data_IF_977525387131
#
_entry.id   IF_977525387131
#
_cell.length_a   1.000
_cell.length_b   1.000
_cell.length_c   1.000
_cell.angle_alpha   90.00
_cell.angle_beta   90.00
_cell.angle_gamma   90.00
#
_symmetry.space_group_name_H-M   'P 1'
#
loop_
_entity.id
_entity.type
_entity.pdbx_description
1 polymer ?
#
# COMPACT_ATOMS: atom_id res chain seq x y z
N UNK A 1 67.65 21.27 -32.99
CA UNK A 1 66.65 20.20 -31.91
C UNK A 1 65.47 21.01 -31.99
N UNK A 2 64.67 19.96 -32.10
CA UNK A 2 63.18 20.58 -31.53
C UNK A 2 62.55 20.01 -30.10
N UNK A 3 62.23 20.41 -29.83
CA UNK A 3 61.81 20.10 -28.53
C UNK A 3 60.30 19.81 -28.07
N UNK A 4 59.95 18.53 -27.64
CA UNK A 4 58.69 17.54 -27.83
C UNK A 4 58.30 18.17 -26.57
N UNK A 5 57.19 18.70 -26.65
CA UNK A 5 56.23 19.03 -25.45
C UNK A 5 55.34 17.74 -25.14
N UNK A 6 55.45 17.52 -23.84
CA UNK A 6 55.10 16.31 -23.08
C UNK A 6 52.95 16.40 -23.59
N UNK A 7 52.19 14.96 -23.72
CA UNK A 7 50.96 14.62 -23.71
C UNK A 7 50.14 14.66 -22.52
N UNK A 8 49.36 16.10 -22.23
CA UNK A 8 48.54 15.63 -21.26
C UNK A 8 47.74 14.47 -21.21
N UNK A 9 47.73 13.82 -20.41
CA UNK A 9 46.74 13.03 -20.22
C UNK A 9 45.32 13.16 -19.29
N UNK A 10 44.51 12.94 -20.72
CA UNK A 10 43.00 13.69 -20.28
C UNK A 10 42.11 12.67 -19.18
N UNK A 11 41.89 13.35 -17.84
CA UNK A 11 41.31 12.60 -16.83
C UNK A 11 39.88 12.26 -17.66
N UNK A 12 39.10 10.94 -17.48
CA UNK A 12 37.84 10.63 -17.76
C UNK A 12 36.73 11.30 -16.89
N UNK A 13 36.20 12.37 -17.33
CA UNK A 13 34.98 13.51 -16.84
C UNK A 13 33.60 12.69 -16.50
N UNK A 14 33.34 11.93 -15.10
CA UNK A 14 32.66 11.09 -14.31
C UNK A 14 30.84 12.27 -15.32
N UNK A 15 30.28 11.24 -15.71
CA UNK A 15 29.24 11.74 -16.56
C UNK A 15 28.20 12.34 -15.43
N UNK A 16 27.43 13.59 -15.91
CA UNK A 16 26.34 13.94 -15.42
C UNK A 16 25.09 13.14 -16.03
N UNK A 17 24.35 12.55 -14.95
CA UNK A 17 23.16 11.96 -15.27
C UNK A 17 22.41 12.97 -16.53
N UNK A 18 22.12 12.40 -17.82
CA UNK A 18 21.30 13.00 -18.48
C UNK A 18 19.96 13.24 -18.52
N UNK A 19 19.50 13.86 -18.24
CA UNK A 19 18.22 14.51 -18.29
C UNK A 19 17.84 13.98 -19.70
N UNK A 20 16.89 12.88 -19.72
CA UNK A 20 16.22 12.90 -21.39
C UNK A 20 15.00 13.71 -21.40
N UNK A 21 14.64 14.89 -22.13
CA UNK A 21 13.29 15.25 -22.58
C UNK A 21 13.35 14.77 -23.61
N UNK A 22 12.41 13.88 -23.74
CA UNK A 22 11.48 13.17 -25.16
C UNK A 22 11.03 13.77 -26.06
N UNK A 23 11.15 13.76 -26.89
CA UNK A 23 10.85 13.91 -28.50
C UNK A 23 9.98 12.82 -28.79
N UNK A 24 8.49 12.83 -29.12
CA UNK A 24 7.36 11.79 -29.15
C UNK A 24 8.35 10.63 -30.20
N UNK A 25 8.34 9.41 -29.74
CA UNK A 25 8.74 8.42 -30.43
C UNK A 25 9.04 7.37 -29.25
N UNK A 26 8.64 6.39 -28.99
CA UNK A 26 9.07 4.98 -28.38
C UNK A 26 9.93 5.09 -27.28
N UNK A 27 9.24 5.56 -25.88
CA UNK A 27 9.75 5.80 -24.64
C UNK A 27 10.14 5.08 -24.20
N UNK A 28 11.42 4.09 -24.77
CA UNK A 28 12.24 3.22 -23.89
C UNK A 28 12.92 3.23 -22.46
N UNK A 29 11.44 2.91 -21.30
CA UNK A 29 12.34 2.98 -19.90
C UNK A 29 13.19 1.85 -19.66
N UNK A 30 14.34 2.54 -19.21
CA UNK A 30 15.32 1.63 -18.58
C UNK A 30 15.66 2.03 -17.30
N UNK A 31 14.63 0.40 -16.94
CA UNK A 31 14.23 0.64 -15.26
C UNK A 31 15.86 0.56 -14.27
N UNK A 32 15.56 1.41 -13.29
CA UNK A 32 17.11 1.41 -12.59
C UNK A 32 16.63 -0.16 -11.39
N UNK A 33 17.56 0.21 -10.50
CA UNK A 33 17.72 -1.11 -9.49
C UNK A 33 17.21 -0.43 -8.20
N UNK A 34 16.72 0.83 -8.44
CA UNK A 34 15.99 1.88 -7.21
C UNK A 34 14.62 1.70 -7.31
N UNK A 35 14.08 1.57 -6.52
CA UNK A 35 12.55 1.51 -6.01
C UNK A 35 11.96 2.69 -6.23
N UNK A 36 12.40 3.84 -5.72
CA UNK A 36 12.01 5.30 -5.53
C UNK A 36 12.20 5.57 -7.03
N UNK A 37 13.55 5.52 -8.01
CA UNK A 37 13.34 6.35 -8.78
C UNK A 37 12.43 5.60 -10.00
N UNK A 38 12.22 4.40 -9.61
CA UNK A 38 10.67 4.03 -10.62
C UNK A 38 9.30 4.47 -10.14
N UNK A 39 9.53 4.72 -8.91
CA UNK A 39 8.26 5.08 -8.13
C UNK A 39 8.16 6.87 -8.75
N UNK A 40 9.08 7.54 -8.96
CA UNK A 40 8.93 8.80 -9.59
C UNK A 40 8.21 8.92 -10.95
N UNK A 41 8.60 7.71 -11.62
CA UNK A 41 8.00 8.07 -13.14
C UNK A 41 6.94 7.01 -13.31
N UNK A 42 6.31 6.78 -11.99
CA UNK A 42 4.60 5.79 -12.16
C UNK A 42 3.44 6.73 -12.17
N UNK A 43 2.82 6.89 -12.56
CA UNK A 43 1.17 7.78 -12.37
C UNK A 43 -0.01 6.84 -11.21
N UNK A 44 0.37 5.69 -11.22
CA UNK A 44 -0.75 5.04 -10.38
C UNK A 44 -0.24 3.79 -10.27
N UNK A 45 -0.96 3.52 -8.67
CA UNK A 45 -0.15 2.04 -7.99
C UNK A 45 -1.45 0.93 -8.36
N UNK A 46 -0.79 -0.33 -8.39
CA UNK A 46 -2.16 -1.11 -7.98
C UNK A 46 -1.79 -2.51 -7.05
N UNK A 47 -2.49 -2.75 -6.02
CA UNK A 47 -1.98 -3.44 -4.99
C UNK A 47 -2.75 -4.40 -4.81
N UNK A 48 -2.09 -6.18 -5.47
CA UNK A 48 -3.33 -7.06 -5.07
C UNK A 48 -2.94 -7.96 -4.42
N UNK A 49 -3.62 -7.99 -3.24
CA UNK A 49 -4.21 -9.21 -2.27
C UNK A 49 -3.57 -10.65 -2.53
N UNK A 50 -2.47 -11.42 -2.79
CA UNK A 50 -2.85 -13.30 -2.61
C UNK A 50 -3.34 -13.70 -2.48
N UNK A 51 -4.08 -15.10 -2.86
CA UNK A 51 -5.84 -15.04 -2.28
C UNK A 51 -4.70 -16.81 -1.94
N UNK A 52 -5.59 -16.90 -0.34
CA UNK A 52 -4.76 -17.67 0.50
C UNK A 52 -5.65 -19.34 0.73
N UNK A 53 -5.34 -20.26 -0.45
CA UNK A 53 -6.02 -21.07 -0.54
C UNK A 53 -6.02 -22.18 0.78
N UNK A 54 -5.25 -22.24 1.92
CA UNK A 54 -5.15 -22.84 3.00
C UNK A 54 -6.01 -22.27 4.22
N UNK A 55 -6.68 -20.89 3.96
CA UNK A 55 -7.51 -20.14 4.95
C UNK A 55 -8.79 -20.90 4.49
N UNK A 56 -8.88 -20.84 3.04
CA UNK A 56 -10.34 -21.13 2.66
C UNK A 56 -10.72 -22.87 2.98
N UNK A 57 -9.71 -23.39 2.80
CA UNK A 57 -9.96 -24.89 3.54
C UNK A 57 -9.46 -25.72 5.40
N UNK A 58 -9.02 -24.37 5.51
CA UNK A 58 -8.70 -24.88 7.26
C UNK A 58 -9.54 -23.78 8.22
N UNK A 59 -9.88 -22.55 7.31
CA UNK A 59 -10.46 -21.19 8.35
C UNK A 59 -9.65 -20.87 9.26
N UNK A 60 -8.09 -20.93 9.33
CA UNK A 60 -7.14 -20.15 9.91
C UNK A 60 -6.74 -18.86 9.35
N UNK A 61 -6.79 -17.95 10.00
CA UNK A 61 -5.69 -16.92 9.23
C UNK A 61 -3.68 -17.10 9.04
N UNK A 62 -3.04 -16.86 8.06
CA UNK A 62 -2.43 -16.93 7.25
C UNK A 62 -1.71 -15.68 7.31
N UNK A 63 -0.26 -15.68 6.76
CA UNK A 63 0.02 -14.25 6.89
C UNK A 63 0.02 -13.93 5.65
N UNK A 64 -0.40 -12.43 5.49
CA UNK A 64 -1.61 -11.65 4.28
C UNK A 64 0.04 -11.43 3.02
N UNK A 65 0.06 -11.83 1.86
CA UNK A 65 0.62 -11.17 1.19
C UNK A 65 0.17 -10.69 -0.02
N UNK A 66 0.97 -9.08 -0.85
CA UNK A 66 0.85 -8.31 -1.51
C UNK A 66 1.57 -8.58 -2.14
N UNK A 67 1.34 -8.13 -3.74
CA UNK A 67 1.54 -7.69 -4.97
C UNK A 67 1.87 -6.32 -5.81
N UNK A 68 2.67 -5.49 -5.54
CA UNK A 68 2.15 -4.19 -6.37
C UNK A 68 2.92 -3.88 -7.43
N UNK A 69 2.20 -3.35 -8.61
CA UNK A 69 2.50 -3.13 -9.68
C UNK A 69 2.61 -1.41 -9.65
N UNK A 70 3.34 -0.96 -10.83
CA UNK A 70 3.45 0.33 -11.03
C UNK A 70 2.37 0.43 -12.54
N UNK A 71 1.99 1.85 -12.56
CA UNK A 71 1.50 2.05 -14.02
C UNK A 71 2.23 3.20 -14.16
N UNK A 72 3.04 3.12 -15.68
CA UNK A 72 3.89 4.58 -16.15
C UNK A 72 2.60 4.87 -16.72
N UNK A 73 3.21 6.12 -17.32
CA UNK A 73 2.49 7.21 -18.23
C UNK A 73 2.05 7.28 -19.67
N UNK A 74 2.68 5.38 -20.32
CA UNK A 74 2.40 4.78 -21.73
C UNK A 74 1.77 3.74 -21.09
N UNK A 75 0.65 3.45 -20.19
CA UNK A 75 -0.14 2.28 -19.80
C UNK A 75 0.82 1.11 -18.97
N UNK A 76 1.95 0.73 -19.66
CA UNK A 76 3.00 -0.45 -19.36
C UNK A 76 2.76 -0.60 -17.87
N UNK A 77 2.19 -1.84 -17.68
CA UNK A 77 2.53 -2.31 -15.84
C UNK A 77 4.05 -2.90 -15.65
N UNK A 78 4.49 -2.52 -14.30
CA UNK A 78 5.56 -3.42 -14.17
C UNK A 78 5.59 -3.74 -12.27
N UNK A 79 5.75 -5.05 -12.36
CA UNK A 79 5.70 -5.51 -10.75
C UNK A 79 6.80 -4.93 -10.24
N UNK A 80 6.63 -4.25 -8.92
CA UNK A 80 7.77 -3.44 -8.26
C UNK A 80 7.79 -3.54 -7.04
N UNK A 81 6.56 -4.32 -5.94
CA UNK A 81 7.28 -4.77 -4.71
C UNK A 81 6.62 -5.93 -4.68
N UNK A 82 7.25 -7.17 -3.91
CA UNK A 82 6.39 -8.24 -2.72
C UNK A 82 6.24 -7.53 -1.80
N UNK A 83 5.20 -7.89 -1.30
CA UNK A 83 5.12 -7.52 0.58
C UNK A 83 4.64 -8.40 1.32
N UNK A 84 5.07 -8.68 2.52
CA UNK A 84 4.70 -10.31 3.37
C UNK A 84 4.54 -9.62 4.42
N UNK A 85 3.24 -10.40 5.14
CA UNK A 85 2.89 -9.94 6.47
C UNK A 85 3.75 -10.56 7.68
N UNK A 86 4.46 -10.43 8.67
CA UNK A 86 5.38 -11.18 10.01
C UNK A 86 4.33 -11.45 11.10
N UNK A 87 3.80 -11.72 11.26
CA UNK A 87 2.79 -12.13 12.61
C UNK A 87 2.78 -13.30 13.20
N UNK A 88 2.58 -13.47 14.55
CA UNK A 88 2.68 -14.74 15.00
C UNK A 88 1.30 -15.50 14.34
N UNK A 89 1.16 -16.77 14.42
CA UNK A 89 -0.12 -17.56 14.32
C UNK A 89 -0.68 -17.39 15.42
N UNK A 90 -0.83 -17.00 17.08
CA UNK A 90 -1.52 -17.00 17.50
C UNK A 90 -2.02 -15.75 17.79
N UNK A 91 -1.02 -14.58 17.83
CA UNK A 91 -1.61 -13.42 17.38
C UNK A 91 -2.91 -13.06 16.11
N UNK A 92 -2.52 -13.49 15.36
CA UNK A 92 -3.82 -13.61 14.31
C UNK A 92 -5.62 -14.12 14.35
N UNK A 93 -4.85 -15.08 15.32
CA UNK A 93 -6.18 -16.09 15.27
C UNK A 93 -6.76 -15.91 16.98
N UNK A 94 -6.35 -14.87 17.63
CA UNK A 94 -6.23 -14.66 18.97
C UNK A 94 -6.97 -13.17 19.42
N UNK A 95 -6.61 -12.21 18.61
CA UNK A 95 -6.40 -10.92 18.43
C UNK A 95 -7.20 -10.43 17.48
N UNK A 96 -7.68 -9.43 17.82
CA UNK A 96 -8.44 -8.41 16.50
C UNK A 96 -7.81 -7.82 15.08
N UNK A 97 -7.78 -7.56 14.16
CA UNK A 97 -6.53 -6.88 12.99
C UNK A 97 -6.26 -5.74 13.99
N UNK A 98 -7.57 -5.05 14.64
CA UNK A 98 -7.03 -3.59 15.07
C UNK A 98 -5.83 -3.39 16.36
N UNK A 99 -5.97 -4.70 17.36
CA UNK A 99 -5.13 -4.75 18.28
C UNK A 99 -3.89 -5.23 17.99
N UNK A 100 -3.56 -6.05 17.27
CA UNK A 100 -2.54 -6.80 16.96
C UNK A 100 -1.29 -6.00 16.51
N UNK A 101 -0.11 -6.71 16.86
CA UNK A 101 0.90 -6.13 16.23
C UNK A 101 1.51 -6.62 14.59
N UNK A 102 1.80 -6.02 13.61
CA UNK A 102 2.28 -6.58 12.65
C UNK A 102 3.16 -5.74 12.22
N UNK A 103 4.30 -6.71 11.68
CA UNK A 103 4.80 -6.05 10.75
C UNK A 103 5.02 -6.77 9.11
N UNK A 104 5.33 -5.44 8.21
CA UNK A 104 4.98 -6.02 6.79
C UNK A 104 6.28 -5.86 6.43
N UNK A 105 7.33 -6.42 5.44
CA UNK A 105 8.33 -6.63 4.71
C UNK A 105 7.82 -6.29 3.22
N UNK A 106 8.70 -5.26 2.41
CA UNK A 106 9.14 -4.45 1.34
C UNK A 106 9.69 -4.99 0.71
N UNK A 107 10.06 -5.96 -0.27
CA UNK A 107 11.08 -6.75 -1.01
C UNK A 107 10.81 -5.62 -2.73
N UNK A 108 11.96 -4.95 -3.07
CA UNK A 108 12.10 -4.44 -4.34
C UNK A 108 11.92 -5.90 -5.84
N UNK A 109 11.15 -5.97 -6.53
CA UNK A 109 11.41 -6.69 -7.73
C UNK A 109 12.07 -5.99 -8.88
N UNK A 110 13.68 -5.64 -9.45
CA UNK A 110 14.05 -5.02 -10.03
C UNK A 110 13.18 -5.61 -11.38
N UNK A 111 14.23 -7.37 -11.95
CA UNK A 111 12.91 -8.08 -12.99
C UNK A 111 12.25 -9.09 -12.11
N UNK A 112 11.19 -9.46 -13.17
CA UNK A 112 10.64 -10.28 -12.81
C UNK A 112 11.52 -11.77 -14.22
N UNK A 113 12.09 -11.80 -12.69
CA UNK A 113 13.12 -13.71 -13.43
C UNK A 113 12.09 -14.44 -12.75
N UNK A 114 11.76 -14.79 -11.64
CA UNK A 114 11.00 -15.75 -11.29
C UNK A 114 10.07 -14.77 -10.16
N UNK A 115 8.38 -15.26 -9.78
CA UNK A 115 7.33 -15.21 -9.00
C UNK A 115 7.72 -16.23 -7.84
N UNK A 116 8.70 -17.38 -7.80
CA UNK A 116 8.93 -18.33 -6.71
C UNK A 116 9.75 -17.72 -5.57
N UNK A 117 10.80 -16.41 -5.93
CA UNK A 117 11.33 -16.20 -4.85
C UNK A 117 10.93 -15.73 -3.73
N UNK A 118 10.96 -16.81 -2.66
CA UNK A 118 10.28 -16.49 -1.19
C UNK A 118 10.96 -16.09 -0.61
N UNK A 119 12.62 -16.01 -0.42
CA UNK A 119 13.36 -15.52 0.30
C UNK A 119 13.19 -13.86 0.30
N UNK A 120 13.01 -13.55 1.42
CA UNK A 120 13.07 -11.44 2.42
C UNK A 120 13.94 -11.72 3.20
N UNK A 121 15.48 -12.09 2.87
CA UNK A 121 16.42 -12.16 3.35
C UNK A 121 17.26 -10.30 3.27
N UNK A 122 16.69 -10.17 1.85
CA UNK A 122 16.93 -8.64 1.82
C UNK A 122 15.39 -7.86 1.53
N UNK A 123 15.37 -6.82 2.23
CA UNK A 123 14.00 -6.12 1.79
C UNK A 123 14.08 -4.55 2.02
N UNK A 124 13.42 -3.90 0.90
CA UNK A 124 13.80 -2.49 0.63
C UNK A 124 13.26 -1.67 1.91
N UNK A 125 12.17 -2.12 2.33
CA UNK A 125 11.57 -1.45 3.48
C UNK A 125 10.39 -2.69 4.54
N UNK A 126 10.34 -1.61 5.89
CA UNK A 126 9.55 -2.24 6.71
C UNK A 126 8.32 -1.60 6.94
N UNK A 127 6.80 -1.89 7.11
CA UNK A 127 6.31 -1.17 7.73
C UNK A 127 5.82 -1.80 9.72
N UNK A 128 6.03 -1.36 10.12
CA UNK A 128 5.38 -1.66 11.38
C UNK A 128 4.07 -0.76 12.29
N UNK A 129 3.39 -1.44 12.85
CA UNK A 129 2.14 -1.32 13.51
C UNK A 129 2.52 -1.40 14.82
N UNK A 130 2.82 -0.72 16.06
CA UNK A 130 2.74 -1.83 17.16
C UNK A 130 1.43 -2.55 17.87
N UNK A 131 1.47 -3.04 18.75
CA UNK A 131 -0.26 -3.82 19.46
C UNK A 131 -0.33 -2.38 20.14
N UNK A 132 -1.62 -2.35 19.89
CA UNK A 132 -2.30 -1.02 20.50
C UNK A 132 -3.58 -1.62 20.62
N UNK A 133 -4.42 -1.44 21.82
CA UNK A 133 -5.53 -1.76 22.27
C UNK A 133 -6.34 -0.24 21.76
N UNK A 134 -7.37 -0.86 20.91
CA UNK A 134 -8.36 -0.23 20.52
C UNK A 134 -9.26 -0.18 20.81
N UNK A 135 -9.83 -0.81 22.11
CA UNK A 135 -11.01 -0.32 23.03
C UNK A 135 -11.97 1.20 23.38
N UNK A 136 -11.34 1.94 22.92
CA UNK A 136 -12.12 3.20 22.67
C UNK A 136 -11.61 4.31 21.48
N UNK A 137 -12.27 5.22 21.55
CA UNK A 137 -11.55 5.92 20.10
C UNK A 137 -10.63 6.61 20.41
N UNK A 138 -10.37 6.94 21.36
CA UNK A 138 -9.12 7.92 21.47
C UNK A 138 -7.81 7.16 20.65
N UNK A 139 -7.79 5.43 21.29
CA UNK A 139 -6.73 4.94 21.09
C UNK A 139 -6.44 4.04 19.40
N UNK A 140 -6.76 5.05 18.56
CA UNK A 140 -6.79 4.85 17.19
C UNK A 140 -5.23 4.20 16.68
N UNK A 141 -5.27 3.31 15.74
CA UNK A 141 -3.81 2.17 15.53
C UNK A 141 -3.06 3.32 14.54
N UNK A 142 -1.46 3.18 14.57
CA UNK A 142 -0.38 4.11 13.78
C UNK A 142 0.47 3.14 13.02
N UNK A 143 0.45 3.00 12.22
CA UNK A 143 1.78 2.37 11.26
C UNK A 143 2.72 3.44 10.48
N UNK A 144 3.75 2.91 11.29
CA UNK A 144 4.97 3.33 10.49
C UNK A 144 5.44 2.88 9.22
N UNK A 145 6.69 4.08 8.53
CA UNK A 145 7.18 2.96 7.18
C UNK A 145 8.84 3.27 7.43
N UNK A 146 9.86 2.51 7.26
CA UNK A 146 10.97 2.72 7.87
C UNK A 146 11.89 1.98 6.60
N UNK A 147 13.21 2.38 5.83
CA UNK A 147 13.79 1.54 4.97
C UNK A 147 14.97 0.86 5.67
N UNK A 148 15.06 -0.16 5.43
CA UNK A 148 15.87 -1.22 5.38
C UNK A 148 17.35 -0.91 6.13
N UNK A 149 17.70 -0.17 5.24
CA UNK A 149 19.26 0.17 5.16
C UNK A 149 19.99 0.76 6.39
N UNK A 150 18.41 1.92 6.81
CA UNK A 150 19.35 2.80 7.57
C UNK A 150 18.54 3.09 8.28
N UNK A 151 17.23 2.39 8.69
CA UNK A 151 16.15 2.68 9.52
C UNK A 151 15.71 3.76 9.80
N UNK A 152 15.85 4.39 8.71
CA UNK A 152 14.97 5.91 8.56
C UNK A 152 13.28 5.97 8.51
N UNK A 153 12.97 6.39 8.91
CA UNK A 153 11.60 6.84 8.78
C UNK A 153 10.93 7.57 7.71
N UNK A 154 10.07 6.94 6.76
CA UNK A 154 9.97 8.16 5.53
C UNK A 154 8.38 8.23 5.66
N UNK A 155 7.33 7.87 6.61
CA UNK A 155 6.09 8.10 6.37
C UNK A 155 5.79 7.76 7.71
N UNK A 156 4.95 8.06 8.16
CA UNK A 156 3.34 7.43 9.19
C UNK A 156 2.31 7.47 8.69
N UNK A 157 1.08 6.88 9.18
CA UNK A 157 0.04 6.90 8.87
C UNK A 157 -0.79 6.27 10.05
N UNK A 158 -1.69 7.56 10.45
CA UNK A 158 -2.51 7.69 11.91
C UNK A 158 -3.75 7.35 11.13
N UNK A 159 -5.14 6.25 11.73
CA UNK A 159 -6.12 6.04 11.89
C UNK A 159 -6.45 7.27 12.72
N UNK A 160 -7.46 8.60 11.91
CA UNK A 160 -7.58 9.59 13.03
C UNK A 160 -9.23 9.36 13.87
N UNK A 161 -9.85 9.81 14.67
CA UNK A 161 -10.85 9.50 15.06
C UNK A 161 -11.83 10.43 14.27
N UNK A 162 -13.23 9.61 13.81
CA UNK A 162 -14.16 10.85 13.18
C UNK A 162 -15.23 10.19 13.67
N UNK A 163 -16.95 11.38 13.87
CA UNK A 163 -18.21 10.97 14.00
C UNK A 163 -18.04 9.57 13.16
N UNK A 164 -18.03 9.64 11.85
CA UNK A 164 -18.91 9.12 10.94
C UNK A 164 -17.70 8.55 9.55
N UNK A 165 -17.12 9.23 9.08
CA UNK A 165 -16.27 8.65 8.18
C UNK A 165 -14.53 8.17 8.64
N UNK A 166 -13.89 6.91 8.02
CA UNK A 166 -12.93 6.58 8.25
C UNK A 166 -12.10 7.81 7.96
N UNK A 167 -11.11 8.39 8.83
CA UNK A 167 -10.11 9.05 8.69
C UNK A 167 -8.73 8.80 8.87
N UNK A 168 -7.71 9.14 7.65
CA UNK A 168 -6.32 8.86 7.57
C UNK A 168 -5.46 9.65 7.62
N UNK A 169 -4.29 10.51 8.47
CA UNK A 169 -3.48 11.11 8.28
C UNK A 169 -2.41 10.49 7.81
N UNK A 170 -1.65 11.13 6.71
CA UNK A 170 -0.21 10.68 5.92
C UNK A 170 0.53 12.05 6.43
N UNK A 171 1.67 11.30 7.37
CA UNK A 171 2.89 12.44 7.47
C UNK A 171 3.86 11.89 7.52
N UNK A 172 4.86 13.25 7.34
CA UNK A 172 6.26 12.47 7.18
C UNK A 172 6.91 12.75 8.28
N UNK A 173 8.19 12.83 8.95
CA UNK A 173 8.60 13.21 10.11
C UNK A 173 8.77 15.49 10.49
N UNK A 174 8.14 16.09 9.29
CA UNK A 174 8.22 17.45 9.52
C UNK A 174 6.37 17.57 9.11
N UNK A 175 5.99 17.18 8.53
CA UNK A 175 4.43 17.77 8.43
C UNK A 175 3.49 17.04 7.98
N UNK A 176 1.92 17.13 7.89
CA UNK A 176 1.06 16.55 7.34
C UNK A 176 1.48 16.67 5.97
N UNK A 177 1.26 15.46 5.14
CA UNK A 177 1.17 15.45 3.43
C UNK A 177 -0.35 15.46 2.89
N UNK A 178 -1.34 14.39 3.35
CA UNK A 178 -2.10 13.91 2.84
C UNK A 178 -3.33 13.48 4.01
N UNK A 179 -4.78 13.99 3.46
CA UNK A 179 -5.58 13.47 4.19
C UNK A 179 -6.30 11.83 3.59
N UNK A 180 -6.60 10.76 3.97
CA UNK A 180 -7.89 10.12 3.33
C UNK A 180 -8.80 9.95 3.90
N UNK A 181 -10.01 10.40 2.81
CA UNK A 181 -11.03 10.03 3.57
C UNK A 181 -12.27 8.98 2.75
N UNK A 182 -12.68 8.12 4.21
CA UNK A 182 -14.12 7.17 3.42
C UNK A 182 -15.30 7.19 3.60
N UNK A 183 -15.85 7.55 2.98
CA UNK A 183 -17.68 7.89 3.29
C UNK A 183 -17.67 6.18 3.43
N UNK A 184 -18.55 6.32 4.76
CA UNK A 184 -19.14 5.50 5.33
C UNK A 184 -20.25 4.54 4.74
N UNK A 185 -21.11 5.63 4.15
CA UNK A 185 -22.15 5.30 3.19
C UNK A 185 -22.52 4.54 1.92
N UNK A 186 -20.87 3.72 1.23
CA UNK A 186 -21.34 3.18 0.26
C UNK A 186 -21.11 1.67 0.45
N UNK A 187 -22.16 1.10 -0.44
CA UNK A 187 -22.37 -0.06 -0.14
C UNK A 187 -21.59 -0.91 -0.07
N UNK A 188 -20.25 -0.97 -0.97
CA UNK A 188 -19.21 -1.57 -0.86
C UNK A 188 -18.25 -1.65 0.64
N UNK A 189 -18.31 -0.41 1.27
CA UNK A 189 -17.77 -0.29 2.70
C UNK A 189 -18.90 -0.82 3.91
N UNK A 190 -20.23 -0.29 3.87
CA UNK A 190 -21.22 -0.16 4.98
C UNK A 190 -21.56 -1.72 5.04
N UNK A 191 -21.92 -2.79 3.65
CA UNK A 191 -22.17 -3.89 3.69
C UNK A 191 -21.61 -4.80 3.11
N UNK A 192 -20.23 -4.62 4.16
CA UNK A 192 -18.95 -5.60 3.19
C UNK A 192 -19.49 -7.12 4.03
N UNK A 193 -20.20 -7.45 5.15
CA UNK A 193 -20.19 -8.79 5.02
C UNK A 193 -21.49 -9.24 5.36
N UNK A 194 -22.34 -8.14 4.96
CA UNK A 194 -23.67 -8.06 5.37
C UNK A 194 -24.25 -8.91 3.85
N UNK A 195 -25.01 -9.98 4.21
CA UNK A 195 -26.06 -10.60 3.42
C UNK A 195 -27.10 -10.29 3.82
N UNK A 196 -27.30 -9.01 2.91
CA UNK A 196 -29.35 -9.17 2.91
C UNK A 196 -29.88 -9.90 1.82
N UNK A 197 -30.69 -11.06 2.76
CA UNK A 197 -31.06 -12.03 1.65
C UNK A 197 -30.60 -13.33 1.06
N UNK A 198 -28.87 -13.08 1.43
CA UNK A 198 -28.10 -14.28 0.62
C UNK A 198 -27.18 -13.82 -0.38
N UNK A 199 -27.79 -12.23 -0.58
CA UNK A 199 -27.03 -11.92 -1.61
C UNK A 199 -25.72 -10.77 -0.84
N UNK A 200 -24.28 -11.08 -0.47
CA UNK A 200 -23.48 -10.30 0.30
C UNK A 200 -23.69 -8.96 -1.16
N UNK A 201 -23.73 -8.05 -0.67
CA UNK A 201 -23.94 -6.77 -1.85
C UNK A 201 -22.52 -5.77 -1.48
N UNK A 202 -21.77 -5.91 -0.53
CA UNK A 202 -20.37 -5.27 -0.65
C UNK A 202 -19.27 -5.80 -1.38
N UNK A 203 -19.12 -6.88 -1.55
CA UNK A 203 -17.91 -7.42 -2.41
C UNK A 203 -18.13 -7.39 -3.72
N UNK A 204 -19.54 -7.03 -4.27
CA UNK A 204 -19.81 -6.38 -5.47
C UNK A 204 -20.08 -4.83 -6.07
N UNK A 205 -19.24 -4.09 -4.91
CA UNK A 205 -19.18 -2.78 -5.41
C UNK A 205 -17.97 -2.12 -4.67
N UNK A 206 -17.24 -1.18 -5.92
CA UNK A 206 -16.12 -0.37 -5.95
C UNK A 206 -15.78 0.44 -4.31
N UNK A 207 -15.20 0.42 -3.84
CA UNK A 207 -14.84 1.45 -2.56
C UNK A 207 -13.66 2.77 -3.20
N UNK A 208 -14.49 3.85 -2.70
CA UNK A 208 -13.73 4.86 -3.49
C UNK A 208 -13.73 5.89 -2.10
N UNK A 209 -12.18 6.11 -2.17
CA UNK A 209 -11.56 6.79 -1.23
C UNK A 209 -10.47 8.48 -1.43
N UNK A 210 -11.11 9.53 -1.45
CA UNK A 210 -10.87 10.69 -1.14
C UNK A 210 -9.31 10.94 -0.83
N UNK A 211 -8.16 10.98 -1.52
CA UNK A 211 -6.57 11.78 -1.32
C UNK A 211 -6.72 13.45 -1.43
N UNK A 212 -6.71 13.97 -0.23
CA UNK A 212 -6.98 15.11 0.28
C UNK A 212 -5.92 16.15 0.35
N UNK A 213 -5.98 17.02 0.48
CA UNK A 213 -4.49 18.17 0.75
C UNK A 213 -4.53 19.30 1.60
N UNK A 214 -4.15 20.06 2.58
CA UNK A 214 -4.82 20.99 2.99
C UNK A 214 -5.50 20.91 4.34
N UNK A 215 -6.01 19.69 4.82
CA UNK A 215 -6.73 19.46 5.42
C UNK A 215 -7.95 18.25 5.48
N UNK A 216 -9.05 17.60 6.27
CA UNK A 216 -10.08 16.50 5.94
C UNK A 216 -11.12 17.06 4.74
N UNK A 217 -11.42 17.96 4.55
CA UNK A 217 -11.97 19.00 3.85
C UNK A 217 -11.67 19.59 2.73
N UNK A 218 -10.31 19.62 2.82
CA UNK A 218 -9.31 19.79 2.10
C UNK A 218 -9.78 19.57 0.26
N UNK A 219 -8.98 20.46 -0.63
CA UNK A 219 -9.04 19.33 -1.89
C UNK A 219 -8.82 18.36 -2.61
N UNK A 220 -10.08 17.47 -2.96
CA UNK A 220 -9.69 16.00 -3.40
C UNK A 220 -8.37 16.33 -4.66
N UNK A 221 -7.48 15.57 -4.62
CA UNK A 221 -6.33 15.23 -5.73
C UNK A 221 -6.04 14.17 -6.03
N UNK A 222 -6.59 13.23 -5.74
CA UNK A 222 -6.30 11.82 -6.16
C UNK A 222 -7.47 11.54 -5.55
N UNK A 223 -7.54 9.52 -6.29
CA UNK A 223 -8.65 8.67 -5.35
C UNK A 223 -7.75 7.27 -4.79
N UNK A 224 -7.97 7.06 -4.02
CA UNK A 224 -7.70 5.06 -3.95
C UNK A 224 -9.27 4.82 -4.26
N UNK A 225 -9.21 3.64 -4.89
CA UNK A 225 -10.26 2.31 -5.14
C UNK A 225 -10.03 1.02 -5.02
N UNK A 226 -11.24 0.80 -3.88
CA UNK A 226 -10.83 -0.92 -3.83
C UNK A 226 -11.53 -1.43 -4.36
N UNK A 227 -11.53 -2.19 -5.68
CA UNK A 227 -12.12 -2.97 -6.45
C UNK A 227 -12.99 -3.93 -6.34
N UNK A 228 -14.18 -4.05 -6.68
CA UNK A 228 -15.01 -5.04 -6.40
C UNK A 228 -14.25 -6.55 -7.01
N UNK A 229 -14.57 -7.98 -6.14
CA UNK A 229 -14.10 -8.95 -6.84
C UNK A 229 -14.43 -9.33 -8.25
N UNK A 230 -13.45 -9.51 -8.90
CA UNK A 230 -13.25 -9.69 -10.56
C UNK A 230 -13.27 -11.05 -10.84
N UNK A 231 -13.01 -12.11 -10.10
CA UNK A 231 -12.82 -13.42 -10.27
C UNK A 231 -13.64 -14.16 -9.07
N UNK A 232 -13.98 -15.54 -9.38
CA UNK A 232 -14.97 -16.56 -8.60
C UNK A 232 -13.79 -16.61 -7.23
N UNK A 233 -12.28 -16.38 -7.27
CA UNK A 233 -11.38 -16.84 -5.94
C UNK A 233 -11.41 -15.64 -5.10
N UNK A 234 -11.41 -14.42 -6.04
CA UNK A 234 -11.30 -13.46 -5.65
C UNK A 234 -12.90 -13.01 -4.29
N UNK A 235 -13.84 -13.95 -5.11
CA UNK A 235 -14.91 -13.77 -4.73
C UNK A 235 -15.49 -14.60 -3.29
N UNK A 236 -14.09 -15.83 -3.03
CA UNK A 236 -14.49 -17.01 -1.93
C UNK A 236 -13.56 -16.50 -1.08
N UNK A 237 -12.36 -15.81 -1.54
CA UNK A 237 -11.26 -15.74 -0.60
C UNK A 237 -10.84 -14.13 -0.18
N UNK A 238 -10.58 -13.16 0.60
CA UNK A 238 -10.65 -12.21 1.19
C UNK A 238 -9.63 -11.55 0.82
N UNK A 239 -9.02 -11.90 -0.95
CA UNK A 239 -8.11 -11.05 -1.78
C UNK A 239 -8.88 -10.27 -1.99
N UNK A 240 -8.29 -9.11 -2.07
CA UNK A 240 -9.04 -7.49 -2.28
C UNK A 240 -7.62 -7.22 -3.32
N UNK A 241 -8.35 -6.04 -3.91
CA UNK A 241 -7.24 -5.49 -4.96
C UNK A 241 -8.19 -3.92 -4.89
N UNK A 242 -6.44 -2.87 -4.92
CA UNK A 242 -6.66 -1.63 -4.74
C UNK A 242 -5.56 -0.50 -6.07
N UNK A 243 -6.53 -0.07 -6.46
CA UNK A 243 -6.01 1.37 -7.22
C UNK A 243 -5.58 2.71 -6.74
N UNK A 244 -4.52 2.77 -6.43
CA UNK A 244 -4.02 4.29 -6.04
C UNK A 244 -3.47 5.38 -6.85
N UNK A 245 -4.45 6.26 -7.42
CA UNK A 245 -4.17 7.33 -8.55
C UNK A 245 -3.01 8.23 -7.50
N UNK A 246 -2.24 8.74 -8.23
CA UNK A 246 -1.02 9.86 -7.64
C UNK A 246 -0.89 11.03 -7.78
N UNK A 247 -1.62 11.85 -6.76
CA UNK A 247 -1.54 13.17 -6.76
C UNK A 247 -0.03 13.50 -7.88
N UNK A 248 -0.20 14.60 -9.12
CA UNK A 248 0.96 14.67 -9.83
C UNK A 248 2.19 15.63 -9.03
N UNK A 249 1.85 16.10 -7.49
CA UNK A 249 2.90 16.38 -7.43
C UNK A 249 3.26 15.88 -5.97
N UNK A 250 3.12 14.62 -6.29
CA UNK A 250 3.54 13.50 -5.41
C UNK A 250 4.91 12.85 -5.38
N UNK A 251 5.84 12.95 -4.30
CA UNK A 251 6.75 12.82 -4.21
C UNK A 251 7.18 11.09 -4.51
N UNK A 252 8.36 10.64 -5.03
CA UNK A 252 8.54 9.02 -4.92
C UNK A 252 8.27 8.57 -3.31
N UNK A 253 8.56 8.84 -2.49
CA UNK A 253 8.20 8.88 -1.17
C UNK A 253 6.72 9.39 -0.46
N UNK A 254 5.99 9.92 -1.16
CA UNK A 254 4.57 10.70 -0.79
C UNK A 254 3.83 9.16 -1.72
N UNK A 255 3.70 9.04 -2.85
CA UNK A 255 3.49 7.35 -3.92
C UNK A 255 3.87 6.26 -3.09
N UNK A 256 5.28 5.98 -1.85
CA UNK A 256 5.42 4.84 -0.96
C UNK A 256 4.77 4.99 -0.32
N UNK A 257 4.68 6.36 0.68
CA UNK A 257 3.79 6.59 2.09
C UNK A 257 1.91 6.13 1.59
N UNK A 258 1.55 6.61 -0.35
CA UNK A 258 0.10 6.30 -0.60
C UNK A 258 0.08 4.65 -0.40
N UNK A 259 1.26 3.85 -0.84
CA UNK A 259 1.11 2.68 -1.33
C UNK A 259 0.67 1.97 0.21
N UNK A 260 1.67 2.15 1.76
CA UNK A 260 1.48 1.68 2.27
C UNK A 260 0.12 2.33 3.49
N UNK A 261 -0.11 3.31 2.64
CA UNK A 261 -2.03 3.42 3.17
C UNK A 261 -3.01 2.92 2.33
N UNK A 262 -2.69 1.98 1.62
CA UNK A 262 -3.77 1.38 0.68
C UNK A 262 -3.50 0.13 1.66
N UNK A 263 -2.30 -0.64 1.81
CA UNK A 263 -2.22 -1.84 2.76
C UNK A 263 -2.77 -1.14 3.81
N UNK A 264 -2.82 -0.34 4.82
CA UNK A 264 -2.86 -0.25 5.93
C UNK A 264 -4.43 0.17 5.84
N UNK A 265 -5.21 0.67 4.99
CA UNK A 265 -6.62 0.58 4.93
C UNK A 265 -7.40 -0.42 4.95
N UNK A 266 -6.58 -1.25 3.92
CA UNK A 266 -6.91 -3.01 3.68
C UNK A 266 -6.93 -4.06 5.22
N UNK A 267 -5.92 -3.45 5.32
CA UNK A 267 -5.56 -4.52 7.27
C UNK A 267 -6.59 -3.94 8.40
N UNK A 268 -6.76 -2.66 8.36
CA UNK A 268 -7.58 -2.07 9.17
C UNK A 268 -9.23 -2.17 8.82
N UNK A 269 -9.89 -1.98 7.52
CA UNK A 269 -11.21 -2.20 7.39
C UNK A 269 -11.55 -3.19 6.38
N UNK A 270 -10.78 -3.99 5.69
CA UNK A 270 -10.83 -4.83 4.69
C UNK A 270 -10.41 -6.51 5.40
N UNK A 271 -9.56 -6.41 5.75
CA UNK A 271 -9.13 -7.84 6.64
C UNK A 271 -10.17 -8.64 7.46
N UNK A 272 -10.39 -9.63 7.12
CA UNK A 272 -11.63 -10.73 7.69
C UNK A 272 -11.21 -11.18 9.16
N UNK A 273 -11.28 -10.83 9.93
CA UNK A 273 -10.65 -11.94 11.37
C UNK A 273 -10.74 -13.27 11.12
N UNK A 274 -10.57 -14.73 11.39
CA UNK A 274 -10.94 -15.84 10.41
C UNK A 274 -11.32 -16.42 11.68
N UNK A 275 -11.83 -16.02 13.03
CA UNK A 275 -12.42 -16.65 13.69
C UNK A 275 -14.19 -16.31 13.63
N UNK A 276 -14.90 -17.29 13.48
CA UNK A 276 -16.52 -17.58 13.54
C UNK A 276 -17.60 -16.45 14.40
N UNK A 277 -17.08 -15.27 14.93
CA UNK A 277 -17.65 -14.64 15.58
C UNK A 277 -18.17 -13.23 14.87
N UNK A 278 -19.32 -13.67 14.16
CA UNK A 278 -19.93 -12.90 13.61
C UNK A 278 -20.01 -11.26 13.98
N UNK A 279 -19.70 -10.48 12.84
CA UNK A 279 -20.77 -9.56 12.60
C UNK A 279 -21.10 -8.55 13.35
N UNK A 280 -22.24 -9.02 14.78
CA UNK A 280 -22.42 -8.83 15.75
C UNK A 280 -22.22 -7.60 16.54
N UNK A 281 -20.51 -7.66 16.33
CA UNK A 281 -19.82 -7.39 17.43
C UNK A 281 -19.85 -5.68 17.09
N UNK A 282 -19.83 -5.57 15.30
CA UNK A 282 -18.84 -4.23 14.70
C UNK A 282 -20.09 -3.38 14.66
N UNK A 283 -21.51 -3.73 14.71
CA UNK A 283 -22.78 -2.60 14.24
C UNK A 283 -23.29 -2.20 15.57
N UNK A 284 -22.76 -2.48 16.48
CA UNK A 284 -22.67 -1.34 18.32
C UNK A 284 -21.88 -0.22 18.43
N UNK A 285 -21.06 -0.59 17.24
CA UNK A 285 -19.81 0.66 17.52
C UNK A 285 -19.86 2.12 16.57
N UNK A 286 -20.41 1.53 16.04
CA UNK A 286 -21.13 2.98 15.09
C UNK A 286 -22.23 3.76 15.41
N UNK A 287 -23.23 3.15 16.08
CA UNK A 287 -24.09 4.07 16.66
C UNK A 287 -24.02 3.80 18.45
N UNK A 288 -23.41 4.81 19.10
CA UNK A 288 -23.64 5.25 20.01
C UNK A 288 -22.26 6.93 20.68
#
# INVERSE_FOLDING_TARGET
MMAQQPMMTQQPMMGQPKVFIPMFGNLQYTFTQDPLSELALSVRATIRQQPELGEIMTGWETENRYHVFITLPNGMEKYLFKCKEESTGCQRNCCTADAREFKMKIKHIPNVTSFNDTAFKTYFAELIKPFKCTCCCLARPTIKGEYSSNKQVFGEIKDECSCCDPLFVISNEKEIKYYITIRCCQCGFCCRNGSVNGQGCGKFNDVEMNIRQGGSDGNIIAKIKKKMAQDYLELISDADTYVIEFPKTATPEDKLNLIMAGLFIDYRYFESTGGGYSSAGYRRRVYH
#
